data_IF_283523439842
#
_entry.id   IF_283523439842
#
_cell.length_a   1.000
_cell.length_b   1.000
_cell.length_c   1.000
_cell.angle_alpha   90.00
_cell.angle_beta   90.00
_cell.angle_gamma   90.00
#
_symmetry.space_group_name_H-M   'P 1'
#
loop_
_entity.id
_entity.type
_entity.pdbx_description
1 polymer ?
#
# COMPACT_ATOMS: atom_id res chain seq x y z
N UNK A 1 6.51 1.78 -13.14
CA UNK A 1 6.39 3.09 -12.27
C UNK A 1 7.80 2.88 -11.01
N UNK A 2 8.36 3.46 -10.75
CA UNK A 2 9.15 3.67 -9.64
C UNK A 2 9.14 4.28 -8.66
N UNK A 3 9.22 3.68 -7.42
CA UNK A 3 8.84 4.87 -6.26
C UNK A 3 10.01 5.38 -5.50
N UNK A 4 10.60 6.36 -4.84
CA UNK A 4 11.81 6.79 -4.61
C UNK A 4 11.44 6.98 -3.29
N UNK A 5 11.84 6.02 -2.03
CA UNK A 5 11.58 6.57 -0.48
C UNK A 5 13.18 6.34 0.16
N UNK A 6 13.05 6.68 1.40
CA UNK A 6 14.15 6.61 2.16
C UNK A 6 14.28 5.53 3.29
N UNK A 7 14.80 4.46 3.14
CA UNK A 7 15.00 3.20 4.34
C UNK A 7 15.51 4.21 5.76
N UNK A 8 14.24 3.97 6.37
CA UNK A 8 14.47 4.67 7.85
C UNK A 8 15.44 3.88 8.73
N UNK A 9 16.37 2.77 8.57
CA UNK A 9 17.11 1.57 9.10
C UNK A 9 18.34 1.76 8.30
N UNK A 10 18.84 2.34 7.12
CA UNK A 10 20.09 2.42 6.38
C UNK A 10 19.64 3.75 6.80
N UNK A 11 19.41 4.24 6.54
CA UNK A 11 19.28 6.12 5.79
C UNK A 11 19.70 6.20 4.54
N UNK A 12 19.41 4.98 3.69
CA UNK A 12 19.95 4.89 2.04
C UNK A 12 18.39 5.16 1.34
N UNK A 13 18.66 6.31 0.08
CA UNK A 13 17.60 5.99 -0.94
C UNK A 13 17.55 5.23 -1.55
N UNK A 14 16.32 4.37 -1.68
CA UNK A 14 15.81 2.92 -2.78
C UNK A 14 14.68 3.40 -3.43
N UNK A 15 14.88 2.77 -4.42
CA UNK A 15 13.26 2.77 -5.21
C UNK A 15 12.84 0.90 -4.87
N UNK A 16 11.39 1.02 -4.94
CA UNK A 16 10.68 -0.11 -5.35
C UNK A 16 9.61 0.23 -6.65
N UNK A 17 9.14 -0.82 -6.49
CA UNK A 17 8.13 -0.97 -8.03
C UNK A 17 7.16 -1.82 -7.98
N UNK A 18 5.72 -1.13 -7.24
CA UNK A 18 4.55 -1.68 -6.48
C UNK A 18 4.18 -2.58 -7.79
N UNK A 19 3.39 -3.76 -7.60
CA UNK A 19 3.30 -5.06 -8.13
C UNK A 19 2.18 -4.76 -9.15
N UNK A 20 0.81 -4.04 -8.69
CA UNK A 20 -0.22 -3.76 -9.77
C UNK A 20 -0.66 -2.31 -10.09
N UNK A 21 -0.72 -1.82 -11.31
CA UNK A 21 -1.23 -1.48 -11.89
C UNK A 21 -2.95 -1.37 -12.31
N UNK A 22 -3.69 -0.67 -11.89
CA UNK A 22 -5.08 -0.99 -11.76
C UNK A 22 -5.82 -0.69 -13.07
N UNK A 23 -6.63 -0.37 -14.18
CA UNK A 23 -7.41 0.81 -14.57
C UNK A 23 -8.78 0.21 -13.98
N UNK A 24 -9.29 1.63 -13.53
CA UNK A 24 -10.71 1.11 -13.40
C UNK A 24 -11.68 2.11 -14.50
N UNK A 25 -12.76 1.47 -14.13
CA UNK A 25 -13.76 1.47 -15.48
C UNK A 25 -14.19 3.00 -15.21
N UNK A 26 -14.33 3.34 -14.05
CA UNK A 26 -14.40 4.86 -13.57
C UNK A 26 -13.26 5.72 -14.02
N UNK A 27 -12.12 5.38 -14.61
CA UNK A 27 -11.25 6.07 -15.22
C UNK A 27 -10.34 6.29 -14.03
N UNK A 28 -10.41 6.41 -12.69
CA UNK A 28 -9.27 5.81 -11.46
C UNK A 28 -8.75 4.88 -12.32
N UNK A 29 -7.01 4.94 -11.39
CA UNK A 29 -6.07 4.50 -11.45
C UNK A 29 -5.26 3.78 -10.22
N UNK A 30 -5.33 2.24 -9.94
CA UNK A 30 -4.64 1.68 -8.35
C UNK A 30 -3.49 1.68 -8.76
N UNK A 31 -2.39 2.01 -7.62
CA UNK A 31 -1.49 1.65 -7.41
C UNK A 31 -1.04 0.68 -6.33
N UNK A 32 -0.96 -0.26 -6.18
CA UNK A 32 -0.73 -1.62 -5.54
C UNK A 32 0.16 -2.04 -5.46
N UNK A 33 1.16 -2.45 -3.49
CA UNK A 33 2.36 -3.32 -3.69
C UNK A 33 1.74 -4.43 -2.88
N UNK A 34 2.16 -5.62 -3.28
CA UNK A 34 1.51 -6.59 -2.56
C UNK A 34 2.62 -7.45 -1.55
N UNK A 35 1.89 -7.80 -0.26
CA UNK A 35 2.66 -8.38 0.76
C UNK A 35 2.32 -9.33 1.80
N UNK A 36 2.81 -9.94 2.47
CA UNK A 36 2.58 -10.94 3.06
C UNK A 36 2.87 -10.80 4.62
N UNK A 37 1.31 -11.22 4.86
CA UNK A 37 1.69 -11.44 6.59
C UNK A 37 3.00 -10.44 7.37
N UNK A 38 4.10 -11.51 7.57
CA UNK A 38 5.49 -10.55 8.09
C UNK A 38 6.41 -9.34 7.56
N UNK A 39 5.86 -9.43 6.58
CA UNK A 39 6.19 -8.71 5.64
C UNK A 39 5.31 -6.92 5.52
N UNK A 40 4.34 -7.40 5.32
CA UNK A 40 3.13 -5.95 5.65
C UNK A 40 3.23 -5.51 6.63
N UNK A 41 4.37 -5.81 7.73
CA UNK A 41 4.31 -5.14 9.28
C UNK A 41 5.48 -5.00 9.36
N UNK A 42 6.69 -4.55 8.41
CA UNK A 42 8.36 -4.33 8.34
C UNK A 42 8.22 -2.88 8.30
N UNK A 43 9.35 -2.30 8.89
CA UNK A 43 9.20 -0.78 8.80
C UNK A 43 9.74 -0.35 7.52
N UNK A 44 10.17 -1.33 6.66
CA UNK A 44 10.30 -0.97 4.70
C UNK A 44 9.12 -1.27 4.47
N UNK A 45 8.27 -1.70 4.75
CA UNK A 45 7.04 -1.59 4.08
C UNK A 45 6.14 -0.43 4.25
N UNK A 46 6.36 0.26 5.40
CA UNK A 46 5.68 1.24 5.88
C UNK A 46 6.36 2.29 5.41
N UNK A 47 7.74 2.39 5.54
CA UNK A 47 8.99 3.52 4.38
C UNK A 47 8.03 3.61 3.39
N UNK A 48 8.08 2.33 2.77
CA UNK A 48 7.92 2.57 0.94
C UNK A 48 6.26 2.45 0.64
N UNK A 49 5.55 2.56 1.78
CA UNK A 49 3.84 2.63 1.52
C UNK A 49 3.57 4.38 1.58
N UNK A 50 4.36 4.86 2.70
CA UNK A 50 4.15 6.33 3.08
C UNK A 50 5.01 7.03 1.66
N UNK A 51 5.94 6.61 1.25
CA UNK A 51 6.68 7.07 0.13
C UNK A 51 5.57 7.19 -1.11
N UNK A 52 4.53 5.78 -1.32
CA UNK A 52 3.92 5.77 -2.52
C UNK A 52 2.52 6.58 -2.03
N UNK A 53 2.02 6.95 -0.83
CA UNK A 53 1.17 8.10 -0.46
C UNK A 53 1.35 9.37 -0.79
N UNK A 54 2.76 9.99 -0.82
CA UNK A 54 2.87 11.14 -1.20
C UNK A 54 2.91 11.39 -2.69
N UNK A 55 3.16 10.80 -3.38
CA UNK A 55 3.21 10.25 -4.68
C UNK A 55 1.63 10.21 -5.48
N UNK A 56 0.95 9.38 -4.94
CA UNK A 56 -0.70 9.20 -5.13
C UNK A 56 -0.94 10.59 -5.12
N UNK A 57 -0.42 11.47 -4.14
CA UNK A 57 -1.31 12.85 -3.54
C UNK A 57 -0.36 13.83 -4.93
N UNK A 58 0.33 13.73 -5.07
CA UNK A 58 0.90 14.82 -6.12
C UNK A 58 0.14 14.32 -7.71
N UNK A 59 0.24 12.97 -7.84
CA UNK A 59 -0.55 12.70 -9.15
C UNK A 59 -2.11 12.99 -9.39
N UNK A 60 -2.75 13.30 -8.21
CA UNK A 60 -3.97 13.96 -7.86
C UNK A 60 -5.38 12.48 -7.54
N UNK A 61 -6.24 12.80 -7.51
CA UNK A 61 -7.51 12.49 -6.48
C UNK A 61 -7.73 11.22 -7.42
N UNK A 62 -7.39 10.54 -9.06
CA UNK A 62 -8.07 9.86 -9.85
C UNK A 62 -6.87 8.71 -9.17
N UNK A 63 -5.55 8.96 -8.82
CA UNK A 63 -4.95 7.54 -8.18
C UNK A 63 -4.98 7.36 -6.92
N UNK A 64 -5.32 6.33 -6.48
CA UNK A 64 -5.64 5.50 -5.25
C UNK A 64 -4.22 4.33 -5.16
N UNK A 65 -3.85 3.89 -3.95
CA UNK A 65 -3.39 2.63 -4.30
C UNK A 65 -2.78 2.69 -2.49
N UNK A 66 -1.78 1.79 -2.18
CA UNK A 66 -1.33 1.43 -0.78
C UNK A 66 -0.61 0.08 -0.82
N UNK A 67 -0.83 -0.95 0.44
CA UNK A 67 -0.67 -1.84 0.23
C UNK A 67 -1.66 -2.75 0.41
N UNK A 68 -1.58 -3.63 -0.71
CA UNK A 68 -3.18 -5.27 -0.97
C UNK A 68 -2.59 -6.65 0.39
N UNK A 69 -3.13 -6.86 1.03
CA UNK A 69 -2.87 -7.98 1.78
C UNK A 69 -4.10 -9.38 1.55
N UNK A 70 -3.80 -10.14 1.24
CA UNK A 70 -4.32 -11.48 1.38
C UNK A 70 -4.90 -11.97 2.53
N UNK A 71 -6.00 -12.06 3.21
CA UNK A 71 -6.02 -13.01 4.19
C UNK A 71 -7.49 -13.73 3.98
N UNK A 72 -7.63 -14.98 4.33
CA UNK A 72 -8.57 -16.03 4.15
C UNK A 72 -9.05 -16.41 2.77
N UNK A 73 -8.40 -15.95 1.69
CA UNK A 73 -8.73 -15.89 0.37
C UNK A 73 -9.18 -14.48 0.03
N UNK A 74 -9.05 -13.77 0.78
CA UNK A 74 -9.89 -12.46 0.78
C UNK A 74 -8.92 -11.53 0.20
N UNK A 75 -8.89 -10.11 -0.46
CA UNK A 75 -7.98 -9.08 -0.68
C UNK A 75 -8.45 -7.94 0.24
N UNK A 76 -8.04 -7.43 0.69
CA UNK A 76 -7.61 -5.82 1.69
C UNK A 76 -6.73 -5.53 1.14
N UNK A 77 -7.34 -3.74 1.01
CA UNK A 77 -5.93 -2.79 0.76
C UNK A 77 -6.18 -1.36 1.88
N UNK A 78 -4.55 -1.63 2.22
CA UNK A 78 -4.57 -0.30 3.12
C UNK A 78 -4.11 1.01 2.21
N UNK A 79 -4.80 2.18 2.43
CA UNK A 79 -4.68 3.46 1.20
C UNK A 79 -4.32 4.77 2.34
N UNK A 80 -3.99 4.47 3.48
CA UNK A 80 -3.76 4.77 5.07
C UNK A 80 -2.61 6.13 4.62
N UNK A 81 -2.78 7.34 4.49
CA UNK A 81 -1.54 8.35 4.45
C UNK A 81 -0.16 8.22 5.54
N UNK A 82 -0.22 7.41 6.60
CA UNK A 82 0.30 6.92 7.75
C UNK A 82 0.44 5.61 8.06
N UNK A 83 0.79 4.87 7.05
CA UNK A 83 0.92 3.17 7.23
C UNK A 83 1.39 2.69 8.56
N UNK A 84 0.77 1.91 9.50
CA UNK A 84 1.12 1.37 11.04
C UNK A 84 0.25 0.59 10.91
N UNK A 85 0.94 -1.37 10.41
CA UNK A 85 0.67 -2.32 10.60
C UNK A 85 1.37 -2.76 11.29
N UNK A 86 0.84 -3.76 12.40
CA UNK A 86 1.88 -3.67 13.46
C UNK A 86 1.94 -5.45 13.27
N UNK A 87 2.81 -6.19 14.19
CA UNK A 87 2.86 -8.04 14.15
C UNK A 87 1.77 -8.34 15.11
N UNK A 88 0.94 -9.38 15.04
CA UNK A 88 0.04 -9.45 15.60
C UNK A 88 -1.36 -8.92 15.03
N UNK A 89 -1.44 -8.36 14.71
CA UNK A 89 -2.50 -7.52 14.21
C UNK A 89 -3.04 -8.47 12.88
N UNK A 90 -4.40 -8.19 12.30
CA UNK A 90 -5.36 -8.94 11.79
C UNK A 90 -5.25 -7.85 10.70
N UNK A 91 -5.77 -8.20 9.84
CA UNK A 91 -6.32 -7.20 8.55
C UNK A 91 -7.96 -6.74 8.90
N UNK A 92 -8.64 -8.02 9.59
CA UNK A 92 -9.53 -7.51 9.95
C UNK A 92 -9.93 -6.77 11.53
N UNK A 93 -9.10 -6.70 12.35
CA UNK A 93 -8.63 -5.97 13.58
C UNK A 93 -8.61 -4.30 13.15
N UNK A 94 -8.64 -4.05 12.04
CA UNK A 94 -8.42 -2.61 11.74
C UNK A 94 -9.75 -1.98 10.96
N UNK A 95 -9.80 -0.82 10.88
CA UNK A 95 -10.75 -0.13 10.14
C UNK A 95 -9.89 0.83 9.02
N UNK A 96 -8.32 0.96 9.03
CA UNK A 96 -7.89 1.08 7.99
C UNK A 96 -7.36 0.30 6.78
N UNK A 97 -7.46 -0.99 7.18
CA UNK A 97 -8.01 -1.88 6.05
C UNK A 97 -9.65 -2.21 5.48
N UNK A 98 -9.61 -2.20 3.89
CA UNK A 98 -10.73 -2.53 3.68
C UNK A 98 -10.90 -3.57 2.27
N UNK A 99 -11.70 -4.07 1.98
CA UNK A 99 -11.79 -5.20 1.02
C UNK A 99 -11.99 -4.63 0.17
N UNK A 100 -11.00 -5.25 -0.97
CA UNK A 100 -10.74 -4.89 -2.33
C UNK A 100 -11.74 -4.54 -3.10
N UNK A 101 -12.45 -5.93 -3.09
CA UNK A 101 -14.13 -5.15 -3.72
C UNK A 101 -14.70 -4.19 -3.83
N UNK A 102 -14.70 -3.40 -2.50
CA UNK A 102 -15.12 -2.27 -2.45
C UNK A 102 -14.71 -1.21 -3.20
N UNK A 103 -13.61 -1.36 -4.44
CA UNK A 103 -13.26 -0.26 -5.60
C UNK A 103 -13.89 -0.74 -6.78
N UNK A 104 -14.13 -1.93 -6.47
CA UNK A 104 -15.23 -2.27 -8.15
C UNK A 104 -16.56 -1.95 -8.29
#
# INVERSE_FOLDING_TARGET
MGVKYTNSTTKEDELFYPDWIIRFSDGRMGIFDTKKGNTATSTETADKTNALQQKLKVFGKKFIGGIAVQEAGVWYYNDSPKYSFKEGQSVNDSKEWKPFEDLF
#
